data_IF_343936592445
#
_entry.id   IF_343936592445
#
_cell.length_a   1.000
_cell.length_b   1.000
_cell.length_c   1.000
_cell.angle_alpha   90.00
_cell.angle_beta   90.00
_cell.angle_gamma   90.00
#
_symmetry.space_group_name_H-M   'P 1'
#
loop_
_entity.id
_entity.type
_entity.pdbx_description
1 polymer ?
#
# COMPACT_ATOMS: atom_id res chain seq x y z
N UNK A 1 -56.83 2.82 9.78
CA UNK A 1 -55.62 2.80 9.09
C UNK A 1 -54.74 3.06 10.12
N UNK A 2 -54.17 2.42 10.75
CA UNK A 2 -53.66 2.70 12.14
C UNK A 2 -52.17 2.93 11.77
N UNK A 3 -51.68 4.07 11.84
CA UNK A 3 -50.61 4.58 11.20
C UNK A 3 -49.19 3.73 12.87
N UNK A 4 -48.58 2.77 12.46
CA UNK A 4 -47.66 1.84 13.04
C UNK A 4 -46.84 2.90 13.64
N UNK A 5 -46.64 3.69 14.48
CA UNK A 5 -45.71 4.42 15.31
C UNK A 5 -44.48 3.68 15.52
N UNK A 6 -43.16 4.11 15.02
CA UNK A 6 -42.23 3.25 15.38
C UNK A 6 -41.74 3.43 16.52
N UNK A 7 -41.62 3.07 17.59
CA UNK A 7 -40.93 3.50 19.01
C UNK A 7 -39.35 3.85 18.98
N UNK A 8 -39.45 5.35 19.65
CA UNK A 8 -38.83 5.83 19.96
C UNK A 8 -37.07 4.69 20.49
N UNK A 9 -37.69 3.29 20.96
CA UNK A 9 -36.34 2.73 21.24
C UNK A 9 -36.04 1.96 20.38
N UNK A 10 -37.00 1.54 19.24
CA UNK A 10 -36.74 1.31 18.04
C UNK A 10 -35.55 2.00 16.53
N UNK A 11 -35.88 3.07 16.92
CA UNK A 11 -35.16 3.83 16.38
C UNK A 11 -33.44 4.17 16.77
N UNK A 12 -33.74 3.80 18.25
CA UNK A 12 -32.37 4.52 19.32
C UNK A 12 -31.43 2.94 18.75
N UNK A 13 -31.96 1.96 19.18
CA UNK A 13 -31.79 0.58 18.68
C UNK A 13 -30.58 0.26 17.29
N UNK A 14 -32.08 0.93 16.55
CA UNK A 14 -31.36 0.79 14.77
C UNK A 14 -30.53 1.95 14.35
N UNK A 15 -30.26 3.14 15.18
CA UNK A 15 -29.08 3.71 15.04
C UNK A 15 -28.23 3.43 15.59
N UNK A 16 -28.06 2.85 16.98
CA UNK A 16 -26.86 2.40 17.19
C UNK A 16 -26.20 1.02 16.59
N UNK A 17 -27.33 0.14 16.03
CA UNK A 17 -26.68 -0.94 15.58
C UNK A 17 -25.71 -0.23 13.91
N UNK A 18 -26.47 0.62 13.05
CA UNK A 18 -25.27 1.58 12.06
C UNK A 18 -24.24 2.19 12.84
N UNK A 19 -24.33 2.66 13.87
CA UNK A 19 -22.67 3.38 14.83
C UNK A 19 -22.18 2.17 14.90
N UNK A 20 -22.08 1.06 15.51
CA UNK A 20 -21.20 0.35 15.37
C UNK A 20 -20.86 -0.58 14.13
N UNK A 21 -21.84 -0.84 13.30
CA UNK A 21 -21.71 -1.26 11.85
C UNK A 21 -20.12 -0.06 10.50
N UNK A 22 -20.66 0.83 11.44
CA UNK A 22 -19.75 1.93 10.62
C UNK A 22 -18.17 2.42 11.32
N UNK A 23 -18.20 2.17 12.47
CA UNK A 23 -17.06 1.85 13.43
C UNK A 23 -16.25 0.47 12.57
N UNK A 24 -16.81 -0.81 12.73
CA UNK A 24 -16.12 -2.34 12.20
C UNK A 24 -15.95 -1.56 10.93
N UNK A 25 -16.78 -1.10 9.98
CA UNK A 25 -16.81 -1.26 8.48
C UNK A 25 -15.08 -0.06 8.13
N UNK A 26 -14.92 0.79 9.14
CA UNK A 26 -14.00 2.12 9.20
C UNK A 26 -12.33 1.44 9.54
N UNK A 27 -12.72 0.14 10.56
CA UNK A 27 -11.15 -0.11 11.37
C UNK A 27 -11.01 -1.16 10.09
N UNK A 28 -11.91 -2.21 9.92
CA UNK A 28 -11.54 -3.16 8.88
C UNK A 28 -11.02 -2.49 7.54
N UNK A 29 -11.46 -1.28 6.78
CA UNK A 29 -10.99 -1.11 5.75
C UNK A 29 -9.69 -0.02 5.41
N UNK A 30 -9.67 0.33 7.09
CA UNK A 30 -7.55 0.18 7.28
C UNK A 30 -6.93 -0.18 7.29
N UNK A 31 -7.23 -1.95 7.51
CA UNK A 31 -5.84 -2.58 7.51
C UNK A 31 -6.16 -3.56 6.26
N UNK A 32 -7.39 -3.65 5.36
CA UNK A 32 -7.40 -3.99 4.01
C UNK A 32 -6.53 -3.42 3.59
N UNK A 33 -6.27 -2.06 3.39
CA UNK A 33 -5.89 -0.86 1.91
C UNK A 33 -4.62 -0.98 2.50
N UNK A 34 -3.94 -1.07 3.54
CA UNK A 34 -2.71 -0.60 4.21
C UNK A 34 -1.91 -2.64 3.51
N UNK A 35 -2.84 -3.80 3.84
CA UNK A 35 -2.16 -4.96 3.56
C UNK A 35 -2.05 -4.75 1.80
N UNK A 36 -2.95 -4.69 1.10
CA UNK A 36 -3.16 -4.09 -0.03
C UNK A 36 -1.79 -3.67 -0.64
N UNK A 37 -1.55 -2.60 -0.76
CA UNK A 37 -0.46 -1.39 -0.44
C UNK A 37 0.98 -1.84 -0.17
N UNK A 38 1.19 -2.42 0.69
CA UNK A 38 2.37 -3.59 0.85
C UNK A 38 3.14 -4.57 0.15
N UNK A 39 1.66 -5.16 -0.14
CA UNK A 39 1.42 -6.58 -0.97
C UNK A 39 1.87 -6.12 -2.72
N UNK A 40 1.47 -4.98 -2.72
CA UNK A 40 1.36 -4.50 -4.04
C UNK A 40 2.99 -3.82 -4.28
N UNK A 41 3.56 -2.58 -3.31
CA UNK A 41 5.20 -2.68 -2.77
C UNK A 41 5.51 -3.98 -3.37
N UNK A 42 5.52 -4.99 -2.68
CA UNK A 42 6.46 -6.18 -2.13
C UNK A 42 6.36 -6.35 -3.76
N UNK A 43 5.52 -6.92 -5.00
CA UNK A 43 5.45 -7.03 -5.87
C UNK A 43 6.06 -6.64 -6.64
N UNK A 44 5.64 -5.41 -6.76
CA UNK A 44 6.06 -4.14 -8.09
C UNK A 44 7.90 -4.50 -7.43
N UNK A 45 8.14 -4.58 -6.75
CA UNK A 45 10.04 -4.69 -6.14
C UNK A 45 10.56 -5.48 -6.69
N UNK A 46 10.13 -6.89 -6.36
CA UNK A 46 9.97 -8.29 -6.75
C UNK A 46 10.42 -8.51 -8.42
N UNK A 47 9.26 -7.74 -8.95
CA UNK A 47 9.43 -7.66 -10.52
C UNK A 47 10.42 -6.81 -11.12
N UNK A 48 11.08 -5.85 -10.45
CA UNK A 48 11.96 -4.69 -10.72
C UNK A 48 13.21 -5.28 -10.43
N UNK A 49 13.49 -5.80 -9.20
CA UNK A 49 14.59 -6.70 -9.22
C UNK A 49 14.67 -8.02 -9.39
N UNK A 50 14.14 -8.55 -10.37
CA UNK A 50 14.41 -9.83 -11.62
C UNK A 50 14.59 -9.21 -12.69
N UNK A 51 13.37 -8.04 -13.02
CA UNK A 51 14.20 -7.16 -14.54
C UNK A 51 15.62 -6.94 -14.14
N UNK A 52 16.45 -6.35 -13.19
CA UNK A 52 17.63 -5.78 -12.98
C UNK A 52 18.32 -7.25 -13.12
N UNK A 53 18.34 -8.38 -12.22
CA UNK A 53 19.10 -9.39 -12.08
C UNK A 53 18.95 -9.96 -13.77
N UNK A 54 17.85 -10.46 -14.19
CA UNK A 54 17.93 -10.69 -15.84
C UNK A 54 19.19 -9.99 -16.90
N UNK A 55 18.82 -8.55 -16.72
CA UNK A 55 19.68 -7.62 -17.75
C UNK A 55 21.11 -7.71 -17.59
N UNK A 56 21.70 -8.50 -16.71
CA UNK A 56 23.06 -8.64 -17.04
C UNK A 56 23.35 -7.97 -15.24
N UNK A 57 22.84 -7.61 -14.57
CA UNK A 57 23.55 -7.30 -13.12
C UNK A 57 23.33 -8.54 -11.92
N UNK A 58 22.92 -9.21 -12.49
CA UNK A 58 23.57 -10.67 -11.65
C UNK A 58 23.71 -10.60 -9.93
N UNK A 59 22.80 -9.60 -9.30
CA UNK A 59 23.34 -9.37 -8.20
C UNK A 59 22.24 -10.18 -7.55
N UNK A 60 21.94 -11.37 -6.36
CA UNK A 60 20.92 -11.75 -5.79
C UNK A 60 20.70 -10.72 -4.87
N UNK A 61 19.30 -9.75 -4.67
CA UNK A 61 18.71 -8.65 -4.36
C UNK A 61 17.95 -9.62 -3.33
N UNK A 62 18.13 -9.12 -2.32
CA UNK A 62 17.42 -9.79 -1.35
C UNK A 62 16.50 -8.75 -0.99
N UNK A 63 14.77 -8.67 -1.28
CA UNK A 63 13.80 -7.30 -0.41
C UNK A 63 13.97 -8.29 1.13
N UNK A 64 13.98 -7.19 1.76
CA UNK A 64 13.63 -7.87 3.29
C UNK A 64 12.77 -6.87 4.32
N UNK A 65 12.67 -5.58 3.65
CA UNK A 65 11.51 -5.11 4.69
C UNK A 65 10.46 -3.76 3.79
N UNK A 66 9.45 -3.72 3.99
CA UNK A 66 8.53 -2.40 4.33
C UNK A 66 8.52 -2.20 5.58
N UNK A 67 8.61 -0.91 5.76
CA UNK A 67 7.93 -0.39 6.89
C UNK A 67 7.43 1.33 6.76
N UNK A 68 5.58 0.96 6.80
CA UNK A 68 4.91 1.83 7.10
C UNK A 68 5.09 2.98 7.77
N UNK A 69 4.89 4.03 6.88
CA UNK A 69 5.41 5.10 8.43
C UNK A 69 4.51 6.26 7.98
N UNK A 70 3.15 6.59 8.38
CA UNK A 70 2.48 7.76 7.77
C UNK A 70 1.96 7.77 6.21
N UNK A 71 2.14 6.85 5.23
CA UNK A 71 2.28 6.71 3.91
C UNK A 71 3.49 6.99 3.01
N UNK A 72 4.69 6.82 4.06
CA UNK A 72 5.93 6.52 3.79
C UNK A 72 6.56 5.46 3.68
N UNK A 73 6.89 4.38 2.64
CA UNK A 73 6.78 3.02 2.47
C UNK A 73 8.48 2.79 2.31
N UNK A 74 9.27 2.59 3.38
CA UNK A 74 10.55 2.32 3.10
C UNK A 74 10.95 0.75 2.36
N UNK A 75 11.63 0.58 1.32
CA UNK A 75 12.00 -0.58 0.54
C UNK A 75 13.75 -0.94 0.89
N UNK A 76 13.80 -2.01 1.69
CA UNK A 76 15.23 -2.59 1.67
C UNK A 76 15.76 -3.49 0.92
N UNK A 77 16.66 -2.99 0.29
CA UNK A 77 17.39 -3.63 -0.96
C UNK A 77 18.20 -4.27 -1.13
N UNK A 78 18.99 -5.78 -0.30
CA UNK A 78 20.15 -6.18 0.19
C UNK A 78 20.61 -6.40 -1.74
N UNK A 79 21.89 -5.79 -2.16
CA UNK A 79 22.65 -6.36 -2.82
C UNK A 79 23.62 -6.47 -3.24
N UNK A 80 24.55 -7.09 -3.81
CA UNK A 80 25.87 -7.36 -3.49
C UNK A 80 27.19 -6.30 -4.31
N UNK A 81 26.48 -5.56 -4.93
CA UNK A 81 26.89 -4.13 -5.20
C UNK A 81 26.27 -2.82 -4.72
N UNK A 82 26.50 -1.53 -4.43
CA UNK A 82 25.91 -0.46 -4.84
C UNK A 82 24.89 -0.11 -5.63
N UNK A 83 23.51 0.39 -5.80
CA UNK A 83 22.55 0.56 -6.60
C UNK A 83 23.34 1.69 -7.05
N UNK A 84 22.76 2.12 -8.78
CA UNK A 84 22.90 3.46 -9.38
C UNK A 84 21.46 3.99 -8.76
N UNK A 85 21.44 5.36 -9.06
CA UNK A 85 20.63 6.14 -9.00
C UNK A 85 19.01 5.29 -9.88
N UNK A 86 19.89 5.15 -10.88
CA UNK A 86 19.00 4.81 -12.31
C UNK A 86 18.16 3.51 -12.22
N UNK A 87 18.71 2.79 -11.23
CA UNK A 87 18.38 1.34 -10.43
C UNK A 87 17.21 1.21 -9.19
N UNK A 88 17.52 2.28 -8.55
CA UNK A 88 17.24 2.75 -7.71
C UNK A 88 15.85 3.64 -7.99
N UNK A 89 15.38 4.50 -8.96
CA UNK A 89 14.44 4.74 -9.34
C UNK A 89 14.02 3.84 -10.67
N UNK A 90 14.08 3.02 -10.71
CA UNK A 90 13.63 2.02 -11.84
C UNK A 90 12.68 1.04 -10.71
N UNK A 91 13.62 0.85 -9.56
CA UNK A 91 12.85 -0.17 -8.48
C UNK A 91 11.46 0.30 -7.81
N UNK A 92 11.58 2.09 -7.41
CA UNK A 92 10.85 3.15 -6.65
C UNK A 92 9.44 3.43 -7.76
N UNK A 93 9.82 3.15 -9.05
CA UNK A 93 8.55 3.53 -9.96
C UNK A 93 7.51 2.42 -10.22
N UNK A 94 8.50 0.91 -10.38
CA UNK A 94 7.82 -0.37 -10.55
C UNK A 94 6.79 -0.44 -9.52
N UNK A 95 7.87 0.02 -8.35
CA UNK A 95 6.63 -0.43 -6.67
C UNK A 95 5.75 0.92 -6.97
N UNK A 96 5.74 1.73 -7.18
CA UNK A 96 4.81 2.65 -7.18
C UNK A 96 3.53 2.32 -7.71
N UNK A 97 3.79 2.41 -9.32
CA UNK A 97 3.00 2.03 -10.64
C UNK A 97 2.12 0.69 -10.03
N UNK A 98 2.92 -0.37 -9.19
CA UNK A 98 2.09 -1.67 -8.68
C UNK A 98 0.99 -1.26 -7.51
N UNK A 99 1.25 -0.06 -6.94
CA UNK A 99 0.28 0.01 -5.83
C UNK A 99 -0.69 1.24 -6.59
N UNK A 100 -0.57 1.43 -7.17
CA UNK A 100 -1.59 2.68 -8.34
C UNK A 100 -2.13 1.23 -8.90
N UNK A 101 -1.63 0.40 -9.47
CA UNK A 101 -2.98 -0.54 -10.06
C UNK A 101 -3.85 -1.04 -9.05
N UNK A 102 -3.29 -1.61 -8.06
CA UNK A 102 -3.84 -1.88 -6.91
C UNK A 102 -5.13 -1.00 -6.54
N UNK A 103 -4.67 0.16 -6.28
CA UNK A 103 -5.65 1.15 -5.26
C UNK A 103 -6.61 2.21 -6.72
N UNK A 104 -6.12 1.57 -8.26
CA UNK A 104 -6.89 2.22 -9.02
C UNK A 104 -7.01 3.52 -9.24
N UNK A 105 -5.74 3.63 -8.99
CA UNK A 105 -4.84 5.27 -8.55
C UNK A 105 -3.77 5.40 -9.83
N UNK A 106 -3.48 6.90 -10.17
CA UNK A 106 -2.26 7.02 -11.20
C UNK A 106 -0.97 7.51 -9.89
N UNK A 107 -0.16 7.42 -10.37
CA UNK A 107 1.45 7.99 -10.14
C UNK A 107 1.77 9.37 -10.11
N UNK A 108 1.78 10.24 -9.62
CA UNK A 108 1.89 11.74 -9.57
C UNK A 108 3.03 12.11 -8.87
N UNK A 109 3.84 12.53 -9.49
CA UNK A 109 5.38 13.40 -8.70
C UNK A 109 5.75 12.20 -7.57
N UNK A 110 5.48 10.94 -8.11
CA UNK A 110 6.41 10.05 -6.90
C UNK A 110 5.30 9.37 -6.00
N UNK A 111 4.46 9.99 -6.36
CA UNK A 111 3.40 9.58 -4.92
C UNK A 111 1.99 9.20 -5.83
N UNK A 112 1.44 7.80 -4.80
CA UNK A 112 0.31 7.61 -4.92
C UNK A 112 -0.82 8.27 -4.15
N UNK A 113 -1.96 8.39 -4.43
CA UNK A 113 -3.00 8.79 -3.51
C UNK A 113 -3.86 8.02 -3.30
N UNK A 114 -3.99 7.70 -1.89
CA UNK A 114 -5.10 6.66 -1.19
C UNK A 114 -5.54 7.02 -0.03
N UNK A 115 -6.04 6.06 1.14
CA UNK A 115 -5.83 6.85 2.64
C UNK A 115 -4.47 7.79 3.22
N UNK A 116 -3.81 7.64 2.67
CA UNK A 116 -2.25 7.99 3.07
C UNK A 116 -2.00 8.51 1.38
N UNK A 117 -1.06 9.40 1.24
CA UNK A 117 0.00 9.86 0.34
C UNK A 117 1.33 8.76 0.68
N UNK A 118 0.68 8.00 -0.87
CA UNK A 118 2.14 6.72 -0.47
C UNK A 118 3.16 7.38 -1.14
N UNK A 119 4.46 6.84 -0.99
CA UNK A 119 5.74 7.47 -1.33
C UNK A 119 6.66 6.50 -0.95
N UNK A 120 7.60 6.06 -1.75
CA UNK A 120 8.79 5.13 -1.44
C UNK A 120 10.20 5.50 -1.69
N UNK A 121 10.75 4.80 -0.96
CA UNK A 121 12.25 5.23 -0.35
C UNK A 121 13.00 3.64 -0.51
N UNK A 122 13.87 4.17 -1.97
CA UNK A 122 14.58 2.53 -2.30
C UNK A 122 15.97 2.73 -1.18
N UNK A 123 16.67 1.70 0.08
CA UNK A 123 16.84 1.53 0.75
C UNK A 123 18.24 0.74 0.10
N UNK A 124 19.42 0.93 -0.30
CA UNK A 124 20.25 -0.34 -0.58
C UNK A 124 21.20 -0.45 0.27
N UNK A 125 20.89 -1.88 0.30
CA UNK A 125 22.63 -2.38 1.67
C UNK A 125 23.22 -3.39 1.05
N UNK A 126 24.21 -3.00 0.74
CA UNK A 126 25.71 -3.51 0.19
C UNK A 126 26.73 -4.70 1.28
#
# INVERSE_FOLDING_TARGET
>A
MEKGQISAEFVLLTGLMLVIIILIASYAGYNLELDQVMGAAKIGTIEAINDLAYNGTGNVIRFKNETFNNGKITITVYSKKNLSENEKNYIQQKALNSIATTLGKQVTNNIVKGRYDYTIEVVNVT
#
